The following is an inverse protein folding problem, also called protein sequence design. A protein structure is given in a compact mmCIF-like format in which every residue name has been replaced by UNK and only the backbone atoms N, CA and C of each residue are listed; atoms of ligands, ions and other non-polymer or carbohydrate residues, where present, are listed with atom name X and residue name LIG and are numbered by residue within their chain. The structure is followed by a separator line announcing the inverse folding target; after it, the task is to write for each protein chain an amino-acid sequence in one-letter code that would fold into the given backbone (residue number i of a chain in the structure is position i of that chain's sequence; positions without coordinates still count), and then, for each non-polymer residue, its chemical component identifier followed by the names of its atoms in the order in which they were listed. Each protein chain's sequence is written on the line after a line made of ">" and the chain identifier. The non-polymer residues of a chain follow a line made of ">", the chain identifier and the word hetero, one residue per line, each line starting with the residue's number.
data_IF_494197279052
#
_entry.id   IF_494197279052
#
_cell.length_a   1.000
_cell.length_b   1.000
_cell.length_c   1.000
_cell.angle_alpha   90.00
_cell.angle_beta   90.00
_cell.angle_gamma   90.00
#
_symmetry.space_group_name_H-M   'P 1'
#
loop_
_entity.id
_entity.type
_entity.pdbx_description
1 polymer ?
#
# COMPACT_ATOMS: atom_id res chain seq x y z
N UNK A 1 -52.59 17.36 3.89
CA UNK A 1 -51.95 16.20 3.76
C UNK A 1 -50.46 16.59 2.55
N UNK A 2 -49.38 15.68 3.63
CA UNK A 2 -47.92 15.69 3.37
C UNK A 2 -47.62 15.42 2.38
N UNK A 3 -47.02 15.45 1.04
CA UNK A 3 -46.26 15.02 0.23
C UNK A 3 -45.42 14.43 0.43
N UNK A 4 -45.42 13.09 0.60
CA UNK A 4 -44.89 12.01 0.80
C UNK A 4 -43.87 12.54 -0.69
N UNK A 5 -42.33 12.05 -0.74
CA UNK A 5 -41.86 12.05 -2.17
C UNK A 5 -42.52 10.78 -2.75
N UNK A 6 -42.31 10.74 -4.08
CA UNK A 6 -43.29 9.37 -4.93
C UNK A 6 -42.06 7.83 -4.44
N UNK A 7 -42.40 6.99 -3.98
CA UNK A 7 -41.96 5.90 -3.29
C UNK A 7 -40.74 5.38 -4.53
N UNK A 8 -40.99 5.60 -5.60
CA UNK A 8 -39.73 5.51 -6.42
C UNK A 8 -38.62 6.48 -6.77
N UNK A 9 -39.05 7.71 -6.62
CA UNK A 9 -37.62 8.13 -6.52
C UNK A 9 -37.04 7.70 -5.09
N UNK A 10 -37.04 7.43 -4.05
CA UNK A 10 -36.76 6.73 -3.08
C UNK A 10 -35.59 5.33 -3.44
N UNK A 11 -36.52 4.28 -3.88
CA UNK A 11 -35.93 3.27 -4.43
C UNK A 11 -34.88 3.44 -5.90
N UNK A 12 -35.13 4.59 -6.69
CA UNK A 12 -33.89 4.67 -7.67
C UNK A 12 -32.63 5.19 -7.32
N UNK A 13 -33.10 5.92 -6.36
CA UNK A 13 -31.67 6.44 -5.44
C UNK A 13 -31.38 5.12 -4.68
N UNK A 14 -31.76 4.47 -3.85
CA UNK A 14 -31.26 3.53 -3.05
C UNK A 14 -30.58 2.68 -3.93
N UNK A 15 -31.23 2.26 -5.34
CA UNK A 15 -30.54 1.42 -6.14
C UNK A 15 -28.74 1.85 -6.47
N UNK A 16 -29.08 3.79 -6.50
CA UNK A 16 -27.77 3.64 -7.45
C UNK A 16 -26.90 3.82 -6.09
N UNK A 17 -27.02 4.48 -5.70
CA UNK A 17 -26.19 4.21 -3.92
C UNK A 17 -25.61 2.79 -3.92
N UNK A 18 -26.71 1.98 -3.63
CA UNK A 18 -25.87 0.35 -3.46
C UNK A 18 -25.04 -0.31 -4.92
N UNK A 19 -25.54 0.53 -5.97
CA UNK A 19 -24.48 0.35 -6.80
C UNK A 19 -23.50 0.77 -7.06
N UNK A 20 -23.44 2.68 -6.91
CA UNK A 20 -22.14 3.07 -6.23
C UNK A 20 -20.77 2.40 -5.45
N UNK A 21 -21.72 1.95 -4.18
CA UNK A 21 -20.64 1.45 -3.25
C UNK A 21 -20.33 0.12 -3.62
N UNK A 22 -20.94 -0.78 -4.23
CA UNK A 22 -20.60 -1.68 -4.57
C UNK A 22 -19.35 -1.56 -5.82
N UNK A 23 -19.62 -0.93 -6.78
CA UNK A 23 -18.67 -0.96 -7.86
C UNK A 23 -17.34 0.70 -6.98
N UNK A 24 -17.61 1.32 -5.93
CA UNK A 24 -16.18 1.90 -5.32
C UNK A 24 -15.61 0.67 -4.04
N UNK A 25 -16.43 -0.99 -3.67
CA UNK A 25 -15.89 -1.48 -2.53
C UNK A 25 -14.86 -2.04 -4.12
N UNK A 26 -15.57 -2.92 -4.71
CA UNK A 26 -14.58 -3.40 -5.99
C UNK A 26 -13.07 -3.32 -6.63
N UNK A 27 -13.61 -1.65 -7.08
CA UNK A 27 -12.28 -0.89 -6.92
C UNK A 27 -11.14 -0.71 -6.44
N UNK A 28 -11.73 -0.41 -5.20
CA UNK A 28 -10.70 -0.82 -3.42
C UNK A 28 -10.70 -1.94 -3.33
N UNK A 29 -10.70 -2.48 -3.25
CA UNK A 29 -9.81 -4.50 -3.21
C UNK A 29 -8.86 -4.34 -4.12
N UNK A 30 -8.20 -3.89 -5.08
CA UNK A 30 -7.03 -3.62 -5.97
C UNK A 30 -6.09 -3.41 -5.27
N UNK A 31 -6.37 -1.63 -5.09
CA UNK A 31 -5.41 -0.91 -4.03
C UNK A 31 -5.17 -1.66 -2.63
N UNK A 32 -6.22 -2.38 -1.57
CA UNK A 32 -5.97 -3.20 -0.61
C UNK A 32 -4.84 -4.36 -0.95
N UNK A 33 -5.09 -5.34 -2.07
CA UNK A 33 -4.25 -6.22 -2.30
C UNK A 33 -2.98 -6.09 -2.54
N UNK A 34 -2.75 -5.09 -3.21
CA UNK A 34 -1.61 -4.06 -3.78
C UNK A 34 -0.82 -3.40 -2.43
N UNK A 35 -1.45 -3.09 -1.28
CA UNK A 35 -1.24 -2.33 -0.23
C UNK A 35 -0.48 -3.56 0.50
N UNK A 36 -1.26 -4.91 0.65
CA UNK A 36 -1.11 -6.30 1.30
C UNK A 36 0.43 -6.45 0.86
N UNK A 37 0.34 -6.84 -0.91
CA UNK A 37 1.56 -7.10 -1.17
C UNK A 37 2.92 -6.26 -0.62
N UNK A 38 2.61 -5.38 -0.84
CA UNK A 38 3.66 -3.75 -0.67
C UNK A 38 4.19 -3.90 1.20
N UNK A 39 3.21 -4.60 2.47
CA UNK A 39 3.30 -4.69 3.20
C UNK A 39 4.13 -6.29 3.73
N UNK A 40 3.57 -7.29 2.66
CA UNK A 40 4.26 -8.52 2.81
C UNK A 40 5.88 -8.57 2.50
N UNK A 41 5.93 -7.72 1.18
CA UNK A 41 7.32 -7.46 0.27
C UNK A 41 8.32 -6.73 1.50
N UNK A 42 7.78 -5.44 2.51
CA UNK A 42 8.63 -5.13 2.84
C UNK A 42 9.21 -6.13 4.33
N UNK A 43 8.17 -7.08 5.09
CA UNK A 43 8.68 -7.64 5.70
C UNK A 43 9.37 -8.56 5.23
N UNK A 44 9.49 -9.44 4.36
CA UNK A 44 10.28 -10.18 3.97
C UNK A 44 11.94 -9.65 3.69
N UNK A 45 11.81 -8.32 3.45
CA UNK A 45 13.33 -7.47 2.79
C UNK A 45 13.76 -7.60 4.09
N UNK A 46 13.26 -7.05 5.17
CA UNK A 46 13.24 -6.62 6.82
C UNK A 46 14.01 -7.86 7.53
N UNK A 47 13.32 -9.37 7.12
CA UNK A 47 13.51 -10.22 7.49
C UNK A 47 14.84 -11.23 7.04
N UNK A 48 14.93 -10.68 5.24
CA UNK A 48 16.28 -11.20 4.73
C UNK A 48 17.30 -10.16 5.30
N UNK A 49 17.18 -8.71 5.48
CA UNK A 49 18.09 -7.97 6.25
C UNK A 49 18.69 -8.29 7.51
N UNK A 50 17.79 -9.03 8.54
CA UNK A 50 19.00 -9.04 9.58
C UNK A 50 19.27 -10.63 9.26
N UNK A 51 18.85 -11.61 8.87
CA UNK A 51 19.50 -12.56 8.59
C UNK A 51 21.12 -12.53 8.03
N UNK A 52 20.94 -11.33 6.97
CA UNK A 52 22.48 -11.01 6.84
C UNK A 52 23.15 -10.37 7.85
N UNK A 53 22.63 -9.56 8.55
CA UNK A 53 23.31 -9.05 9.63
C UNK A 53 23.58 -9.96 10.87
N UNK A 54 22.83 -11.01 10.86
CA UNK A 54 23.00 -12.12 11.84
C UNK A 54 24.06 -12.86 11.15
N UNK A 55 24.51 -13.06 10.27
CA UNK A 55 25.86 -13.69 9.76
C UNK A 55 26.67 -12.90 9.54
N UNK A 56 26.52 -11.77 9.71
CA UNK A 56 27.81 -10.73 9.23
C UNK A 56 28.74 -10.88 10.55
N UNK A 57 30.04 -11.26 10.99
CA UNK A 57 30.51 -11.31 11.52
C UNK A 57 31.25 -9.59 12.86
N UNK A 58 31.09 -9.65 13.91
CA UNK A 58 31.41 -8.29 14.50
C UNK A 58 32.49 -7.72 13.78
N UNK A 59 33.27 -8.16 13.91
CA UNK A 59 35.01 -8.08 13.30
C UNK A 59 35.08 -6.97 11.81
N UNK A 60 33.67 -7.34 11.13
CA UNK A 60 33.15 -6.25 10.20
C UNK A 60 33.04 -4.99 10.63
N UNK A 61 32.59 -4.38 11.82
CA UNK A 61 32.56 -3.00 12.14
C UNK A 61 33.99 -2.22 12.02
N UNK A 62 35.11 -3.25 11.82
CA UNK A 62 36.46 -2.39 11.70
C UNK A 62 36.01 -1.88 10.62
N UNK A 63 36.05 -1.92 8.97
CA UNK A 63 35.93 -1.72 7.95
C UNK A 63 34.99 -0.19 7.65
N UNK A 64 33.90 0.31 8.49
CA UNK A 64 33.49 1.37 8.75
C UNK A 64 33.84 2.39 9.53
N UNK A 65 34.69 1.40 10.81
CA UNK A 65 34.82 2.58 11.96
C UNK A 65 36.07 3.30 11.61
N UNK A 66 36.45 4.71 11.99
CA UNK A 66 37.64 5.34 12.14
C UNK A 66 38.58 4.99 13.03
N UNK A 67 37.54 4.01 14.23
CA UNK A 67 38.16 4.12 15.74
C UNK A 67 38.52 2.88 16.07
N UNK A 68 39.66 2.30 17.42
CA UNK A 68 39.61 1.49 18.52
C UNK A 68 38.01 1.07 19.01
N UNK A 69 37.43 -0.27 18.15
CA UNK A 69 35.85 -0.12 18.85
C UNK A 69 36.42 -1.59 19.78
N UNK A 70 37.17 -1.56 19.92
CA UNK A 70 37.67 -2.78 21.41
C UNK A 70 36.56 -4.01 21.44
N UNK A 71 36.60 -5.07 20.00
CA UNK A 71 35.97 -5.53 19.39
C UNK A 71 36.27 -7.21 20.69
N UNK A 72 37.34 -6.98 20.95
CA UNK A 72 37.46 -8.38 22.09
C UNK A 72 37.04 -8.00 23.88
N UNK A 73 36.58 -7.02 23.73
CA UNK A 73 35.55 -6.96 25.07
C UNK A 73 34.22 -7.72 24.84
N UNK A 74 33.28 -6.86 23.36
CA UNK A 74 32.13 -7.21 23.13
C UNK A 74 32.08 -8.66 23.11
N UNK A 75 33.26 -9.39 21.85
CA UNK A 75 33.35 -10.90 22.02
C UNK A 75 33.32 -11.50 23.33
N UNK A 76 34.62 -10.75 24.24
CA UNK A 76 34.53 -11.71 25.77
C UNK A 76 32.73 -11.78 26.16
N UNK A 77 31.91 -10.17 26.02
CA UNK A 77 30.08 -10.23 26.93
C UNK A 77 29.27 -10.97 26.07
N UNK A 78 29.78 -11.72 25.07
CA UNK A 78 28.86 -12.33 23.84
C UNK A 78 28.57 -11.82 22.83
N UNK A 79 28.51 -10.38 21.98
CA UNK A 79 28.58 -10.15 20.76
C UNK A 79 29.30 -10.48 20.03
N UNK A 80 28.29 -11.32 18.66
CA UNK A 80 29.12 -11.77 17.96
C UNK A 80 29.26 -11.79 16.45
N UNK A 81 27.88 -10.98 16.34
CA UNK A 81 27.65 -10.14 15.30
C UNK A 81 27.31 -8.92 14.90
N UNK A 82 27.20 -8.33 13.87
CA UNK A 82 26.57 -6.91 13.87
C UNK A 82 25.44 -6.87 14.12
N UNK A 83 24.63 -7.55 14.08
CA UNK A 83 23.05 -7.56 14.55
C UNK A 83 23.01 -7.16 15.77
N UNK A 84 24.09 -8.14 16.44
CA UNK A 84 24.07 -8.02 18.27
C UNK A 84 24.38 -6.55 18.97
N UNK A 85 25.13 -5.49 18.15
CA UNK A 85 25.14 -4.45 18.27
C UNK A 85 24.29 -3.43 18.16
N UNK A 86 23.45 -3.63 17.31
CA UNK A 86 22.22 -3.06 16.42
C UNK A 86 20.77 -3.05 17.67
N UNK A 87 20.56 -4.39 17.99
CA UNK A 87 19.28 -4.71 18.10
C UNK A 87 18.88 -4.33 19.72
N UNK A 88 19.66 -3.51 19.94
CA UNK A 88 19.82 -2.69 21.63
C UNK A 88 19.48 -3.79 22.41
N UNK A 89 20.44 -5.20 22.99
CA UNK A 89 20.29 -5.96 23.98
C UNK A 89 20.71 -5.18 25.17
N UNK A 90 21.92 -4.36 25.18
CA UNK A 90 22.71 -3.94 26.54
C UNK A 90 23.40 -2.58 25.74
N UNK A 91 23.19 -1.57 26.64
CA UNK A 91 24.38 -0.49 26.56
C UNK A 91 25.71 -1.10 27.01
N UNK A 92 26.42 -0.41 25.45
CA UNK A 92 27.59 -1.12 25.17
C UNK A 92 28.81 -0.21 26.47
N UNK A 93 27.99 0.39 26.61
CA UNK A 93 29.08 1.87 27.90
C UNK A 93 29.21 1.01 29.40
N UNK A 94 28.03 0.37 29.64
CA UNK A 94 28.50 -0.41 30.59
C UNK A 94 29.25 -1.99 31.02
N UNK A 95 29.82 -2.27 29.27
CA UNK A 95 30.92 -3.12 29.67
C UNK A 95 32.43 -3.29 29.82
N UNK A 96 33.16 -3.76 30.80
CA UNK A 96 34.43 -3.37 31.26
C UNK A 96 34.95 -3.16 29.71
N UNK A 97 35.47 -1.95 30.34
CA UNK A 97 36.67 -1.55 28.90
C UNK A 97 36.00 -0.81 28.15
N UNK A 98 35.11 -0.53 28.05
CA UNK A 98 34.00 0.36 26.82
C UNK A 98 33.67 1.68 27.11
N UNK A 99 34.20 2.64 27.22
CA UNK A 99 33.65 3.87 27.65
C UNK A 99 32.30 4.33 26.22
N UNK A 100 31.92 5.35 26.82
CA UNK A 100 30.44 5.93 26.16
C UNK A 100 30.99 5.95 24.58
N UNK A 101 32.39 6.62 23.87
CA UNK A 101 32.29 7.21 22.49
C UNK A 101 32.85 5.93 22.30
N UNK A 102 33.12 4.82 22.45
CA UNK A 102 33.40 3.67 22.08
C UNK A 102 32.26 3.28 21.89
N UNK A 103 31.40 3.37 22.66
CA UNK A 103 29.95 2.44 22.75
C UNK A 103 28.89 3.00 21.51
N UNK A 104 29.23 4.41 21.58
CA UNK A 104 28.65 5.27 20.93
C UNK A 104 29.70 4.95 19.03
N UNK A 105 30.64 5.15 18.85
CA UNK A 105 31.38 4.44 17.53
C UNK A 105 30.92 3.59 16.92
N UNK A 106 31.05 2.74 17.91
CA UNK A 106 30.50 0.85 17.88
C UNK A 106 28.33 1.11 17.14
N UNK A 107 27.97 1.70 17.89
CA UNK A 107 26.70 2.18 17.49
C UNK A 107 26.89 2.47 16.30
N UNK A 108 27.14 3.32 15.87
CA UNK A 108 27.43 4.59 14.57
C UNK A 108 27.64 3.27 13.28
N UNK A 109 28.84 2.87 13.61
CA UNK A 109 29.53 1.69 12.75
C UNK A 109 28.25 0.70 12.55
N UNK A 110 27.73 -0.01 13.38
CA UNK A 110 26.39 -0.95 13.09
C UNK A 110 25.24 -0.35 12.56
N UNK A 111 24.86 1.14 12.60
CA UNK A 111 23.79 1.44 11.20
C UNK A 111 24.43 2.01 10.45
N UNK A 112 25.58 2.20 10.00
CA UNK A 112 26.33 2.23 9.00
C UNK A 112 26.53 0.95 7.76
N UNK A 113 26.58 0.25 8.59
CA UNK A 113 26.45 -1.47 7.73
C UNK A 113 24.85 -1.73 7.49
N UNK A 114 23.98 -1.45 8.63
CA UNK A 114 22.59 -1.98 8.52
C UNK A 114 22.08 -0.99 7.16
N UNK A 115 22.56 0.43 7.23
CA UNK A 115 22.06 0.94 5.70
C UNK A 115 22.55 0.66 4.86
N UNK A 116 23.57 0.42 4.60
CA UNK A 116 24.38 -0.29 3.95
C UNK A 116 24.22 -1.77 3.09
N UNK A 117 23.65 -2.89 4.24
CA UNK A 117 23.25 -3.99 3.66
C UNK A 117 21.34 -3.38 3.54
N UNK A 118 20.50 -2.79 3.81
CA UNK A 118 19.25 -2.14 3.22
C UNK A 118 19.02 -1.96 2.25
N UNK A 119 19.91 -1.13 1.78
CA UNK A 119 20.34 -0.39 0.42
C UNK A 119 20.95 -1.85 -0.71
N UNK A 120 21.61 -2.59 -0.63
CA UNK A 120 22.16 -3.79 -1.22
C UNK A 120 21.51 -4.75 -1.30
N UNK A 121 20.54 -5.27 -0.33
CA UNK A 121 19.85 -6.70 -0.24
C UNK A 121 18.33 -6.71 -1.62
N UNK A 122 19.08 -7.45 -2.27
CA UNK A 122 17.88 -7.83 -3.11
C UNK A 122 16.68 -9.17 -2.55
N UNK A 123 15.79 -8.77 -2.68
CA UNK A 123 15.07 -10.11 -1.84
C UNK A 123 14.83 -11.14 -3.17
N UNK A 124 15.41 -12.10 -3.12
CA UNK A 124 15.00 -13.64 -3.38
C UNK A 124 14.78 -14.12 -3.28
N UNK A 125 13.49 -15.14 -3.23
CA UNK A 125 13.04 -16.31 -3.13
C UNK A 125 14.18 -17.29 -2.73
N UNK A 126 14.02 -18.10 -1.29
CA UNK A 126 14.92 -19.38 -1.27
C UNK A 126 13.65 -20.47 -1.10
N UNK A 127 14.25 -21.15 -1.95
CA UNK A 127 13.16 -22.38 -2.73
C UNK A 127 13.07 -23.52 -1.69
N UNK A 128 14.49 -23.49 -0.68
CA UNK A 128 14.79 -24.58 0.00
C UNK A 128 14.37 -24.32 1.92
N UNK A 129 15.12 -23.40 2.12
CA UNK A 129 14.07 -22.41 3.51
C UNK A 129 12.92 -22.32 3.57
N UNK A 130 12.05 -22.01 2.52
CA UNK A 130 10.59 -21.09 2.57
C UNK A 130 10.43 -20.65 3.46
N UNK A 131 11.03 -19.38 3.84
CA UNK A 131 10.87 -18.83 5.31
C UNK A 131 9.42 -18.22 5.20
N UNK A 132 8.65 -17.66 6.53
CA UNK A 132 7.69 -17.93 6.44
C UNK A 132 6.97 -16.13 5.91
N UNK A 133 7.90 -15.80 5.98
CA UNK A 133 7.90 -13.89 5.86
C UNK A 133 7.31 -14.31 3.79
N UNK A 134 8.50 -15.08 3.31
CA UNK A 134 8.24 -15.18 1.97
C UNK A 134 7.22 -15.51 1.12
N UNK A 135 6.70 -16.75 2.28
CA UNK A 135 5.63 -17.56 1.79
C UNK A 135 4.21 -16.61 1.63
N UNK A 136 4.32 -15.84 2.85
CA UNK A 136 3.12 -14.96 3.31
C UNK A 136 3.25 -13.93 1.84
N UNK A 137 4.65 -13.42 1.24
CA UNK A 137 4.47 -12.18 -0.17
C UNK A 137 3.88 -12.90 -0.98
N UNK A 138 4.45 -14.53 -1.12
CA UNK A 138 4.47 -15.27 -2.29
C UNK A 138 2.13 -15.12 -2.26
N UNK A 139 1.79 -15.69 -1.06
CA UNK A 139 0.36 -15.30 -0.95
C UNK A 139 0.10 -14.15 -1.39
N UNK A 140 0.18 -13.48 -0.92
CA UNK A 140 0.11 -11.89 -0.96
C UNK A 140 -0.37 -11.76 -2.64
N UNK A 141 0.93 -11.84 -3.30
CA UNK A 141 1.36 -11.53 -4.42
C UNK A 141 0.18 -12.72 -5.56
N UNK A 142 0.10 -13.98 -5.27
CA UNK A 142 -0.80 -14.44 -5.90
C UNK A 142 -2.51 -14.17 -5.64
N UNK A 143 -2.71 -13.23 -4.55
CA UNK A 143 -3.73 -12.77 -4.14
C UNK A 143 -3.74 -11.57 -4.98
N UNK A 144 -3.02 -10.61 -5.20
CA UNK A 144 -2.79 -9.71 -5.80
C UNK A 144 -2.91 -9.72 -7.27
N UNK A 145 -2.80 -11.01 -8.10
CA UNK A 145 -3.31 -11.19 -9.55
C UNK A 145 -4.17 -11.72 -9.48
N UNK A 146 -4.85 -12.74 -8.89
CA UNK A 146 -6.26 -12.83 -8.72
C UNK A 146 -7.16 -11.54 -8.76
N UNK A 147 -7.07 -10.67 -7.67
CA UNK A 147 -8.15 -9.78 -7.33
C UNK A 147 -7.96 -8.39 -8.77
N UNK A 148 -6.69 -8.19 -9.30
CA UNK A 148 -6.24 -7.82 -10.45
C UNK A 148 -6.86 -8.28 -12.13
N UNK A 149 -6.93 -9.50 -12.32
CA UNK A 149 -7.51 -10.07 -13.30
C UNK A 149 -8.80 -10.12 -13.20
N UNK A 150 -9.08 -10.74 -11.87
CA UNK A 150 -11.01 -10.13 -11.71
C UNK A 150 -11.71 -8.84 -12.14
N UNK A 151 -10.52 -7.82 -11.48
CA UNK A 151 -11.69 -6.69 -11.36
C UNK A 151 -11.55 -5.42 -12.42
N UNK A 152 -9.75 -5.61 -13.27
CA UNK A 152 -9.16 -5.05 -14.27
C UNK A 152 -10.17 -4.60 -15.33
N UNK A 153 -10.66 -6.08 -15.57
CA UNK A 153 -11.61 -5.80 -16.74
C UNK A 153 -12.84 -5.21 -16.94
N UNK A 154 -13.04 -4.86 -15.76
CA UNK A 154 -14.59 -4.50 -15.36
C UNK A 154 -14.40 -2.41 -14.56
N UNK A 155 -13.01 -2.16 -14.74
CA UNK A 155 -12.65 -0.97 -13.52
C UNK A 155 -13.49 0.05 -14.31
N UNK A 156 -13.04 0.14 -16.13
CA UNK A 156 -13.35 1.28 -16.68
C UNK A 156 -15.02 1.56 -16.81
N UNK A 157 -15.66 0.46 -16.97
CA UNK A 157 -17.35 0.66 -16.69
C UNK A 157 -17.59 0.66 -15.16
N UNK A 158 -16.75 0.51 -14.15
CA UNK A 158 -17.23 0.45 -12.64
C UNK A 158 -16.97 1.83 -12.90
N UNK A 159 -15.95 2.76 -12.69
CA UNK A 159 -15.21 4.12 -12.86
C UNK A 159 -16.29 5.19 -13.28
N UNK A 160 -17.02 4.85 -14.95
CA UNK A 160 -18.03 5.20 -15.20
C UNK A 160 -19.37 5.40 -14.66
N UNK A 161 -19.59 4.13 -14.08
CA UNK A 161 -20.70 4.17 -13.23
C UNK A 161 -20.74 5.15 -11.89
N UNK A 162 -19.36 4.79 -11.30
CA UNK A 162 -19.15 6.08 -9.92
C UNK A 162 -19.95 7.35 -10.58
N UNK A 163 -18.61 7.55 -11.73
CA UNK A 163 -19.12 9.15 -11.75
C UNK A 163 -20.09 9.60 -12.34
N UNK A 164 -20.95 8.54 -12.91
CA UNK A 164 -22.34 9.47 -13.39
C UNK A 164 -23.00 9.36 -12.57
N UNK A 165 -22.89 8.28 -10.91
CA UNK A 165 -24.42 8.51 -9.96
C UNK A 165 -23.68 9.96 -9.38
N UNK A 166 -22.09 9.95 -9.14
CA UNK A 166 -21.47 11.16 -8.16
C UNK A 166 -22.04 12.04 -8.83
N UNK A 167 -21.90 12.43 -10.55
CA UNK A 167 -22.88 13.76 -11.11
C UNK A 167 -24.02 14.04 -10.44
N UNK A 168 -25.42 13.52 -10.32
CA UNK A 168 -26.39 13.19 -10.26
C UNK A 168 -26.94 12.80 -9.02
N UNK A 169 -26.41 12.16 -8.24
CA UNK A 169 -26.74 12.00 -6.93
C UNK A 169 -27.25 13.09 -5.94
N UNK A 170 -26.22 14.24 -5.44
CA UNK A 170 -26.43 15.05 -4.81
C UNK A 170 -27.60 15.72 -5.60
N UNK A 171 -27.46 16.56 -6.78
CA UNK A 171 -28.58 17.14 -7.37
C UNK A 171 -29.98 16.16 -7.22
N UNK A 172 -30.22 15.06 -7.11
CA UNK A 172 -31.49 14.50 -6.69
C UNK A 172 -32.01 14.10 -5.42
N UNK A 173 -31.15 14.82 -4.46
CA UNK A 173 -31.94 15.34 -3.41
C UNK A 173 -33.01 15.77 -2.38
N UNK A 174 -33.48 16.43 -3.72
CA UNK A 174 -34.53 17.78 -3.12
C UNK A 174 -35.88 16.43 -3.74
N UNK A 175 -35.70 15.36 -4.13
CA UNK A 175 -36.57 14.34 -4.73
C UNK A 175 -37.24 13.78 -3.74
N UNK A 176 -36.32 13.61 -2.30
CA UNK A 176 -36.71 12.89 -1.35
C UNK A 176 -36.70 13.47 0.14
N UNK A 177 -36.52 14.77 -0.07
CA UNK A 177 -37.11 16.03 1.05
C UNK A 177 -38.43 16.63 0.98
N UNK A 178 -39.34 16.23 1.14
CA UNK A 178 -40.59 16.94 1.04
C UNK A 178 -40.24 18.08 1.49
N UNK A 179 -40.00 19.00 2.57
CA UNK A 179 -40.08 20.19 3.10
C UNK A 179 -39.35 21.25 2.74
N UNK A 180 -38.09 20.69 2.47
CA UNK A 180 -37.22 21.44 1.62
C UNK A 180 -37.03 21.61 -0.24
N UNK A 181 -37.79 20.48 -0.64
CA UNK A 181 -38.86 20.71 -1.80
C UNK A 181 -39.85 21.70 -2.11
N UNK A 182 -40.31 22.43 -0.80
CA UNK A 182 -41.52 23.30 -0.73
C UNK A 182 -40.86 24.33 -0.97
N UNK A 183 -39.86 24.95 -0.04
CA UNK A 183 -39.19 25.73 0.24
C UNK A 183 -37.97 26.28 -1.45
N UNK A 184 -38.10 25.55 -2.50
CA UNK A 184 -36.48 25.38 -3.17
C UNK A 184 -37.22 26.34 -4.31
N UNK A 185 -36.80 26.72 -4.73
CA UNK A 185 -36.84 27.39 -6.46
C UNK A 185 -37.37 26.53 -7.77
N UNK A 186 -38.09 27.36 -8.73
CA UNK A 186 -38.45 26.24 -9.87
C UNK A 186 -37.51 25.79 -10.36
N UNK A 187 -36.38 26.15 -10.86
CA UNK A 187 -34.97 25.74 -11.01
C UNK A 187 -34.17 24.98 -10.48
N UNK A 188 -33.93 24.99 -9.67
CA UNK A 188 -33.60 23.43 -8.44
C UNK A 188 -34.53 22.45 -8.30
N UNK A 189 -35.93 22.71 -8.34
CA UNK A 189 -36.99 21.31 -8.55
C UNK A 189 -36.85 21.10 -9.45
N UNK A 190 -36.70 21.67 -10.69
CA UNK A 190 -36.23 20.80 -12.10
C UNK A 190 -34.88 20.14 -12.31
N UNK A 191 -33.85 20.93 -11.88
CA UNK A 191 -32.71 20.19 -12.16
C UNK A 191 -32.87 19.06 -11.10
N UNK A 192 -33.36 18.77 -10.01
CA UNK A 192 -33.18 17.52 -9.12
C UNK A 192 -34.41 16.61 -9.62
N UNK A 193 -35.50 17.06 -10.72
CA UNK A 193 -36.13 15.90 -11.09
C UNK A 193 -35.68 15.53 -12.31
N UNK A 194 -34.74 16.27 -12.95
CA UNK A 194 -33.50 16.33 -14.72
C UNK A 194 -32.44 14.97 -13.94
N UNK A 195 -31.90 14.93 -12.70
CA UNK A 195 -31.07 14.19 -11.91
C UNK A 195 -31.65 13.07 -11.89
N UNK A 196 -32.74 13.08 -10.95
CA UNK A 196 -33.32 11.51 -10.74
C UNK A 196 -33.63 11.13 -12.09
N UNK A 197 -34.44 11.59 -13.53
CA UNK A 197 -34.81 10.85 -14.59
C UNK A 197 -33.33 10.07 -15.06
N UNK A 198 -31.89 11.10 -14.89
CA UNK A 198 -30.60 10.70 -15.46
C UNK A 198 -30.32 9.24 -14.66
N UNK A 199 -30.32 9.44 -13.54
CA UNK A 199 -30.22 8.17 -12.65
C UNK A 199 -31.04 6.80 -12.64
N UNK A 200 -32.73 6.99 -13.03
CA UNK A 200 -33.67 6.38 -13.46
C UNK A 200 -33.35 5.38 -14.59
N UNK A 201 -33.05 6.32 -16.16
CA UNK A 201 -32.29 6.08 -16.96
C UNK A 201 -31.09 4.85 -17.03
N UNK A 202 -30.29 5.49 -16.23
CA UNK A 202 -28.82 4.68 -15.55
C UNK A 202 -28.93 3.46 -15.05
N UNK A 203 -30.08 3.29 -14.21
CA UNK A 203 -30.48 2.18 -13.39
C UNK A 203 -30.88 0.78 -14.55
N UNK A 204 -31.93 1.64 -16.15
CA UNK A 204 -32.36 1.11 -16.75
C UNK A 204 -31.65 0.69 -17.96
N UNK A 205 -30.56 1.23 -18.29
CA UNK A 205 -29.81 1.11 -19.51
C UNK A 205 -28.97 -0.75 -19.09
N UNK A 206 -29.21 -1.55 -20.18
CA UNK A 206 -29.14 -2.60 -20.48
C UNK A 206 -27.55 -2.59 -20.18
N UNK A 207 -26.71 -2.09 -20.61
CA UNK A 207 -25.27 -2.35 -20.19
C UNK A 207 -25.21 -1.90 -18.52
N UNK A 208 -26.14 -1.15 -18.03
CA UNK A 208 -25.63 -1.24 -16.27
C UNK A 208 -26.17 -2.89 -15.70
N UNK A 209 -27.00 -3.41 -16.15
CA UNK A 209 -27.88 -4.32 -15.85
C UNK A 209 -26.80 -5.69 -15.70
N UNK A 210 -25.63 -5.32 -17.24
CA UNK A 210 -24.85 -6.38 -17.75
C UNK A 210 -23.75 -6.13 -16.73
N UNK A 211 -23.51 -4.63 -16.40
CA UNK A 211 -22.35 -4.94 -15.31
C UNK A 211 -22.44 -5.43 -13.88
N UNK A 212 -23.97 -5.60 -13.67
CA UNK A 212 -24.61 -5.68 -12.22
C UNK A 212 -24.43 -7.37 -11.85
N UNK A 213 -24.62 -8.22 -13.52
CA UNK A 213 -24.20 -9.66 -13.49
C UNK A 213 -22.76 -10.14 -13.08
N UNK A 214 -21.99 -8.83 -13.94
CA UNK A 214 -20.60 -9.24 -14.56
C UNK A 214 -20.10 -8.73 -12.47
N UNK A 215 -20.43 -7.58 -11.95
CA UNK A 215 -19.87 -7.58 -10.63
C UNK A 215 -20.22 -8.89 -9.51
N UNK A 216 -21.68 -9.18 -9.60
CA UNK A 216 -22.12 -10.57 -8.99
C UNK A 216 -20.90 -11.82 -9.13
N UNK A 217 -20.83 -11.96 -10.46
CA UNK A 217 -19.59 -12.95 -11.32
C UNK A 217 -18.14 -13.11 -10.24
N UNK A 218 -17.54 -11.30 -10.87
CA UNK A 218 -16.77 -10.85 -10.04
C UNK A 218 -16.51 -11.20 -8.14
N UNK A 219 -17.11 -11.24 -7.71
CA UNK A 219 -17.60 -11.43 -6.40
C UNK A 219 -17.92 -12.77 -5.66
N UNK A 220 -17.95 -13.59 -6.48
CA UNK A 220 -18.27 -14.93 -6.33
C UNK A 220 -17.07 -15.27 -6.60
N UNK A 221 -15.88 -14.88 -7.65
CA UNK A 221 -14.59 -15.33 -8.19
C UNK A 221 -13.92 -15.13 -7.06
N UNK A 222 -13.78 -13.60 -7.07
CA UNK A 222 -13.07 -12.90 -5.52
C UNK A 222 -13.14 -14.11 -4.05
N UNK A 223 -14.69 -14.58 -3.81
CA UNK A 223 -14.61 -15.33 -2.79
C UNK A 223 -14.96 -17.27 -2.67
N UNK A 224 -14.25 -17.43 -4.26
CA UNK A 224 -13.76 -18.19 -4.54
C UNK A 224 -12.02 -18.73 -4.11
N UNK A 225 -11.34 -17.49 -4.35
CA UNK A 225 -10.05 -17.56 -4.23
C UNK A 225 -9.65 -17.86 -5.33
N UNK A 226 -7.72 -17.51 -5.03
CA UNK A 226 -7.04 -17.62 -6.48
C UNK A 226 -7.09 -19.23 -6.93
N UNK A 227 -6.98 -19.48 -8.16
CA UNK A 227 -6.77 -21.28 -8.77
C UNK A 227 -5.02 -21.66 -9.15
N UNK A 228 -5.21 -22.45 -7.99
CA UNK A 228 -4.08 -23.06 -8.58
C UNK A 228 -3.45 -24.28 -7.58
N UNK A 229 -2.19 -24.17 -7.27
CA UNK A 229 -2.06 -25.71 -6.29
C UNK A 229 -2.50 -24.69 -4.75
N UNK A 230 -2.42 -25.67 -3.72
CA UNK A 230 -2.81 -24.98 -2.55
C UNK A 230 -1.71 -24.83 -1.86
N UNK A 231 -0.09 -25.19 -1.91
CA UNK A 231 1.27 -25.29 -1.81
C UNK A 231 1.16 -23.92 -2.67
N UNK A 232 1.67 -22.33 -2.25
CA UNK A 232 1.87 -21.51 -3.35
C UNK A 232 3.67 -21.84 -3.45
N UNK A 233 4.67 -22.16 -2.73
CA UNK A 233 5.99 -22.38 -3.37
C UNK A 233 5.41 -23.51 -4.49
N UNK A 234 5.15 -24.55 -4.53
CA UNK A 234 4.86 -25.60 -6.05
C UNK A 234 4.40 -24.50 -7.10
N UNK A 235 3.16 -23.44 -6.94
CA UNK A 235 2.99 -22.45 -7.78
C UNK A 235 4.10 -21.58 -8.01
N UNK A 236 4.80 -21.06 -7.51
CA UNK A 236 6.10 -20.63 -7.50
C UNK A 236 7.07 -21.21 -8.65
N UNK A 237 6.93 -22.46 -7.72
CA UNK A 237 8.16 -23.27 -9.14
C UNK A 237 7.78 -22.95 -10.46
N UNK A 238 6.66 -23.44 -10.98
CA UNK A 238 6.25 -23.16 -12.09
C UNK A 238 6.02 -21.79 -12.86
N UNK A 239 5.93 -21.16 -11.88
CA UNK A 239 5.65 -19.98 -12.64
C UNK A 239 6.45 -18.93 -11.96
N UNK A 240 7.53 -19.06 -11.88
CA UNK A 240 8.56 -17.92 -11.19
C UNK A 240 8.60 -16.26 -11.68
N UNK A 241 8.83 -16.73 -13.53
CA UNK A 241 9.31 -15.68 -14.03
C UNK A 241 8.11 -14.58 -14.02
N UNK A 242 7.17 -14.82 -13.78
CA UNK A 242 4.93 -14.42 -13.19
C UNK A 242 5.52 -13.40 -11.91
N UNK A 243 5.88 -14.52 -11.16
CA UNK A 243 5.74 -13.95 -9.44
C UNK A 243 7.21 -13.02 -9.66
N UNK A 244 8.40 -13.19 -10.17
CA UNK A 244 9.60 -12.21 -10.26
C UNK A 244 9.62 -10.45 -10.79
N UNK A 245 8.43 -11.07 -11.82
CA UNK A 245 7.49 -9.83 -12.49
C UNK A 245 6.51 -8.80 -11.96
N UNK A 246 5.59 -9.47 -10.78
CA UNK A 246 5.05 -9.22 -9.82
C UNK A 246 6.03 -8.72 -8.97
N UNK A 247 6.46 -8.98 -8.50
CA UNK A 247 7.86 -8.65 -7.16
C UNK A 247 8.54 -7.39 -7.97
N UNK A 248 8.99 -6.91 -9.28
CA UNK A 248 9.55 -5.96 -9.80
C UNK A 248 8.34 -4.53 -9.49
N UNK A 249 7.16 -5.39 -9.85
CA UNK A 249 6.16 -4.14 -9.99
C UNK A 249 5.54 -3.45 -8.57
N UNK A 250 5.69 -4.33 -7.61
CA UNK A 250 4.87 -3.94 -6.27
C UNK A 250 6.22 -3.39 -5.22
N UNK A 251 8.08 -3.81 -5.89
CA UNK A 251 9.16 -3.34 -5.47
C UNK A 251 9.49 -2.16 -5.77
N UNK A 252 9.23 -1.42 -6.33
CA UNK A 252 9.31 -0.25 -7.45
C UNK A 252 10.26 0.14 -8.22
N UNK A 253 10.72 -1.33 -9.22
CA UNK A 253 12.11 -1.28 -10.22
C UNK A 253 11.08 -0.79 -11.23
N UNK A 254 10.11 -0.31 -11.59
CA UNK A 254 9.54 0.64 -12.73
C UNK A 254 8.96 1.45 -12.48
N UNK A 255 8.52 2.82 -13.07
CA UNK A 255 8.32 4.56 -12.52
C UNK A 255 7.22 4.60 -12.10
N UNK A 256 6.91 5.31 -11.27
CA UNK A 256 6.22 5.98 -10.52
C UNK A 256 4.82 6.92 -11.43
N UNK A 257 4.52 6.18 -12.70
CA UNK A 257 4.35 7.06 -13.62
C UNK A 257 2.49 7.22 -13.93
N UNK A 258 1.77 6.36 -13.27
CA UNK A 258 0.48 6.41 -13.98
C UNK A 258 -0.89 6.10 -13.29
N UNK A 259 -0.30 6.56 -11.59
CA UNK A 259 -1.89 6.43 -10.92
C UNK A 259 -1.69 7.48 -9.81
N UNK A 260 -0.45 7.95 -9.61
CA UNK A 260 -0.54 9.39 -8.40
C UNK A 260 -0.13 10.59 -9.42
N UNK A 261 -0.70 10.52 -10.33
CA UNK A 261 0.02 12.12 -11.57
C UNK A 261 -1.63 12.37 -12.39
N UNK A 262 -2.64 12.66 -10.59
CA UNK A 262 -3.36 13.43 -10.86
C UNK A 262 -3.59 14.56 -10.07
N UNK A 263 -2.31 14.93 -9.29
CA UNK A 263 -2.20 16.28 -8.65
C UNK A 263 -1.02 17.03 -8.54
N UNK A 264 -0.24 16.68 -8.78
CA UNK A 264 1.19 17.28 -8.72
C UNK A 264 2.08 17.25 -10.45
N UNK A 265 2.34 18.41 -10.66
CA UNK A 265 3.13 18.91 -11.71
C UNK A 265 4.41 18.65 -11.71
N UNK A 266 5.19 18.06 -12.73
CA UNK A 266 6.91 16.94 -12.70
C UNK A 266 7.51 18.20 -11.75
N UNK A 267 7.37 19.33 -11.83
CA UNK A 267 8.42 20.80 -11.05
C UNK A 267 8.63 20.30 -9.91
N UNK A 268 7.10 19.70 -9.33
CA UNK A 268 6.10 19.68 -7.62
C UNK A 268 7.22 18.24 -7.46
N UNK A 269 7.23 17.43 -7.94
CA UNK A 269 8.04 16.00 -7.61
C UNK A 269 9.65 16.35 -7.28
N UNK A 270 10.41 17.60 -8.51
CA UNK A 270 11.84 17.28 -8.03
C UNK A 270 11.80 18.22 -7.13
N UNK A 271 11.04 19.26 -6.80
CA UNK A 271 11.06 20.35 -5.42
C UNK A 271 11.31 19.09 -4.29
N UNK A 272 10.01 18.28 -3.81
CA UNK A 272 9.79 17.19 -3.03
C UNK A 272 10.96 16.79 -3.18
N UNK A 273 12.14 16.37 -4.47
CA UNK A 273 12.94 15.45 -4.19
C UNK A 273 14.71 15.89 -3.65
N UNK A 274 14.54 17.33 -4.61
CA UNK A 274 15.67 18.15 -3.73
C UNK A 274 15.43 18.73 -2.45
N UNK A 275 14.41 18.67 -1.42
CA UNK A 275 14.50 18.74 0.06
C UNK A 275 15.54 17.77 0.64
N UNK A 276 16.19 17.92 1.37
CA UNK A 276 16.90 17.81 2.21
C UNK A 276 16.16 17.49 3.73
N UNK A 277 16.22 16.20 4.10
CA UNK A 277 15.11 16.15 5.13
C UNK A 277 16.44 16.19 6.35
N UNK A 278 16.33 17.04 7.35
CA UNK A 278 17.41 16.91 8.60
C UNK A 278 16.63 15.44 9.24
N UNK A 279 17.32 14.55 9.47
CA UNK A 279 16.85 13.20 10.22
C UNK A 279 17.23 13.23 11.66
N UNK A 280 17.99 14.12 12.39
CA UNK A 280 19.45 14.26 13.66
C UNK A 280 18.29 13.69 14.79
N UNK A 281 16.99 13.81 14.70
CA UNK A 281 15.93 13.91 15.83
C UNK A 281 15.24 12.85 15.89
N UNK A 282 14.77 11.67 14.94
CA UNK A 282 14.12 11.06 14.79
C UNK A 282 15.13 9.56 15.29
N UNK A 283 14.51 8.90 16.11
CA UNK A 283 14.91 7.81 16.61
C UNK A 283 14.44 6.58 15.77
N UNK A 284 14.02 6.84 14.39
CA UNK A 284 13.66 5.81 13.81
C UNK A 284 14.41 6.32 11.74
N UNK A 285 14.96 5.09 11.21
CA UNK A 285 15.39 5.59 9.92
C UNK A 285 14.03 5.90 8.84
N UNK A 286 13.78 6.66 7.91
CA UNK A 286 12.83 6.79 7.19
C UNK A 286 13.45 5.84 5.71
N UNK A 287 12.32 4.80 5.31
CA UNK A 287 12.49 4.27 3.93
C UNK A 287 12.08 5.10 2.89
N UNK A 288 12.79 5.03 1.77
CA UNK A 288 12.16 5.84 0.45
C UNK A 288 11.10 6.73 0.50
N UNK A 289 10.20 5.87 0.29
CA UNK A 289 8.73 6.15 0.51
C UNK A 289 8.51 6.82 1.51
N UNK A 290 8.42 6.84 2.88
CA UNK A 290 8.76 7.15 4.24
C UNK A 290 9.22 8.89 4.08
N UNK A 291 10.43 8.79 3.70
CA UNK A 291 11.09 10.06 3.14
C UNK A 291 10.30 10.98 2.41
N UNK A 292 10.14 10.47 1.37
CA UNK A 292 9.20 10.76 0.55
C UNK A 292 7.68 11.85 0.47
N UNK A 293 6.81 10.71 1.64
CA UNK A 293 5.70 11.51 2.73
C UNK A 293 5.99 12.26 3.67
N UNK A 294 7.29 12.19 4.16
CA UNK A 294 8.14 13.35 5.10
C UNK A 294 8.16 14.58 4.28
N UNK A 295 8.96 14.49 3.28
CA UNK A 295 9.13 15.67 2.47
C UNK A 295 8.04 16.39 1.78
N UNK A 296 7.14 15.50 1.47
CA UNK A 296 5.54 16.12 0.92
C UNK A 296 4.86 16.33 2.00
N UNK A 297 4.76 15.81 3.39
CA UNK A 297 4.38 16.73 3.83
C UNK A 297 4.67 18.30 4.58
N UNK A 298 6.14 17.97 4.73
CA UNK A 298 6.96 19.11 5.10
C UNK A 298 6.67 20.48 3.67
N UNK A 299 6.75 20.04 2.76
CA UNK A 299 6.98 21.21 1.46
C UNK A 299 4.89 21.32 1.67
N UNK A 300 3.96 20.79 2.04
CA UNK A 300 2.87 20.88 2.52
C UNK A 300 2.39 22.19 3.51
N UNK A 301 3.86 22.63 4.48
CA UNK A 301 3.65 23.65 5.40
C UNK A 301 2.56 22.66 6.73
N UNK A 302 2.90 21.29 6.73
CA UNK A 302 2.44 20.37 8.11
C UNK A 302 3.56 20.21 8.91
#
# INVERSE_FOLDING_TARGET
>A
MTPHPPPAAREIRGRAEQMRATAVDLLGRIKAATDEARSAYNSALQAAVQRQLAAMPLDKLKEVSEGRLQLNAMKRAGYRSVHDVWEEGYDLSLLPGIGEKTAAHARSAAHQLMSAVEESTRLRFNIDEQPEEQTHLLTSLRQLEHVTATIRPLAPRLEMVVRRIDADFPASQLQTQSIRRLFSSRQLKQASADALLRLARLANDPATWELGRQITQAQERLAAGPLGPPDVWSDYRTRSIRYNSLLIDIGGLEPESEKAEGYLDGDQIARIRSLALDANLLTASLRGYQAFGAKFALAQGR
#
